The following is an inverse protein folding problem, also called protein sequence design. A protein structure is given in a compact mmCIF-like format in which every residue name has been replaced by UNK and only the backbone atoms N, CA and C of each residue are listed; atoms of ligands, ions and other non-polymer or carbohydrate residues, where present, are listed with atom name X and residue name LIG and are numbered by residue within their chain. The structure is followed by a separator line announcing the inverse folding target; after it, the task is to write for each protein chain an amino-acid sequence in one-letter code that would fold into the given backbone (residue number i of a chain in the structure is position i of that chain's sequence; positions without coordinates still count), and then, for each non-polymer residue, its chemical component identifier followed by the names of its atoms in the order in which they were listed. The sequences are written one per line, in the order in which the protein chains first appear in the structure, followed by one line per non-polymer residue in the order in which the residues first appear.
data_IF_576816189390
#
_entry.id   IF_576816189390
#
_cell.length_a   1.000
_cell.length_b   1.000
_cell.length_c   1.000
_cell.angle_alpha   90.00
_cell.angle_beta   90.00
_cell.angle_gamma   90.00
#
_symmetry.space_group_name_H-M   'P 1'
#
loop_
_entity.id
_entity.type
_entity.pdbx_description
1 polymer ?
#
# COMPACT_ATOMS: atom_id res chain seq x y z
N UNK A 1 -2.08 16.71 3.98
CA UNK A 1 -1.02 15.52 4.45
C UNK A 1 -0.82 16.42 5.81
N UNK A 2 -0.32 15.44 6.78
CA UNK A 2 -0.12 16.35 8.29
C UNK A 2 1.55 15.28 8.27
N UNK A 3 2.47 16.08 8.85
CA UNK A 3 3.34 15.06 9.30
C UNK A 3 3.26 13.75 10.33
N UNK A 4 4.10 13.12 9.65
CA UNK A 4 3.70 11.48 9.96
C UNK A 4 2.44 10.58 8.88
N UNK A 5 1.90 11.35 8.55
CA UNK A 5 1.04 10.62 7.28
C UNK A 5 1.86 10.09 6.58
N UNK A 6 1.16 9.05 5.85
CA UNK A 6 1.80 7.95 4.71
C UNK A 6 1.08 8.06 3.53
N UNK A 7 1.37 8.27 2.65
CA UNK A 7 1.05 8.34 1.25
C UNK A 7 1.23 6.76 0.48
N UNK A 8 -0.07 6.00 -0.17
CA UNK A 8 0.44 5.07 -0.77
C UNK A 8 -0.36 4.82 -1.81
N UNK A 9 0.41 4.99 -2.95
CA UNK A 9 -0.02 4.62 -4.31
C UNK A 9 0.45 3.40 -4.97
N UNK A 10 -0.79 2.49 -5.54
CA UNK A 10 -1.04 1.44 -6.21
C UNK A 10 -1.28 1.48 -7.52
N UNK A 11 -1.02 0.25 -8.38
CA UNK A 11 -2.03 0.08 -9.64
C UNK A 11 -3.21 -1.04 -9.22
N UNK A 12 -3.83 -0.66 -10.14
CA UNK A 12 -5.35 -1.51 -10.07
C UNK A 12 -4.71 -2.93 -10.15
N UNK A 13 -3.71 -3.49 -10.31
CA UNK A 13 -3.24 -4.87 -10.45
C UNK A 13 -2.96 -5.45 -9.32
N UNK A 14 -2.86 -4.60 -8.02
CA UNK A 14 -2.99 -4.59 -6.79
C UNK A 14 -4.05 -5.12 -5.69
N UNK A 15 -5.14 -4.41 -6.57
CA UNK A 15 -6.72 -5.06 -5.82
C UNK A 15 -7.78 -5.21 -6.38
N UNK A 16 -7.73 -5.14 -7.60
CA UNK A 16 -8.40 -5.54 -8.73
C UNK A 16 -8.05 -7.40 -8.84
N UNK A 17 -8.66 -8.43 -8.37
CA UNK A 17 -8.56 -9.91 -8.44
C UNK A 17 -10.14 -10.67 -8.92
N UNK A 18 -9.54 -11.55 -9.97
CA UNK A 18 -10.73 -12.18 -10.14
C UNK A 18 -11.73 -12.79 -9.02
N UNK A 19 -11.03 -13.32 -7.97
CA UNK A 19 -12.28 -13.92 -7.01
C UNK A 19 -12.22 -13.33 -5.47
N UNK A 20 -12.20 -12.23 -5.81
CA UNK A 20 -12.23 -11.13 -4.22
C UNK A 20 -13.10 -9.66 -4.98
N UNK A 21 -14.57 -9.11 -4.36
CA UNK A 21 -14.76 -7.86 -4.18
C UNK A 21 -13.65 -6.97 -3.89
N UNK A 22 -13.24 -5.92 -4.94
CA UNK A 22 -12.38 -4.84 -4.90
C UNK A 22 -12.33 -3.88 -2.96
N UNK A 23 -13.85 -4.02 -2.83
CA UNK A 23 -13.98 -3.47 -1.29
C UNK A 23 -12.98 -4.43 0.02
N UNK A 24 -13.35 -5.21 -0.36
CA UNK A 24 -12.28 -6.30 0.36
C UNK A 24 -10.83 -6.35 0.33
N UNK A 25 -10.00 -6.07 -0.73
CA UNK A 25 -8.90 -5.87 -0.91
C UNK A 25 -8.86 -4.45 -0.22
N UNK A 26 -8.82 -3.32 -0.86
CA UNK A 26 -8.96 -2.01 -0.30
C UNK A 26 -8.64 -1.93 1.53
N UNK A 27 -9.83 -2.58 1.63
CA UNK A 27 -9.87 -2.96 3.18
C UNK A 27 -8.92 -3.75 3.89
N UNK A 28 -7.98 -4.53 3.37
CA UNK A 28 -6.76 -4.85 3.46
C UNK A 28 -5.50 -4.24 3.36
N UNK A 29 -5.71 -3.34 2.36
CA UNK A 29 -4.97 -2.53 2.18
C UNK A 29 -4.53 -1.53 2.67
N UNK A 30 -6.02 -1.20 3.17
CA UNK A 30 -5.82 0.12 4.32
C UNK A 30 -5.64 -0.03 5.89
N UNK A 31 -5.90 -1.73 6.49
CA UNK A 31 -5.39 -2.22 7.98
C UNK A 31 -3.79 -2.84 7.95
N UNK A 32 -3.51 -2.88 6.73
CA UNK A 32 -2.12 -3.55 7.04
C UNK A 32 -0.70 -2.59 7.91
N UNK A 33 -1.28 -1.31 6.84
CA UNK A 33 -0.16 -0.05 7.21
C UNK A 33 -0.55 0.40 8.72
N UNK A 34 -0.40 -0.60 10.18
CA UNK A 34 -0.90 0.12 11.57
C UNK A 34 0.82 0.51 11.88
N UNK A 35 -0.12 1.66 12.88
CA UNK A 35 1.30 2.33 13.71
C UNK A 35 1.53 0.93 14.66
N UNK A 36 3.00 1.17 15.17
CA UNK A 36 4.01 2.28 14.20
C UNK A 36 4.18 1.71 13.42
N UNK A 37 3.84 3.03 12.20
CA UNK A 37 4.44 2.53 11.01
C UNK A 37 5.76 1.77 10.53
N UNK A 38 5.57 0.29 9.99
CA UNK A 38 6.69 0.11 8.97
C UNK A 38 7.81 0.86 8.68
N UNK A 39 8.98 0.48 8.54
CA UNK A 39 9.46 1.58 7.31
C UNK A 39 8.82 0.94 5.81
N UNK A 40 8.62 2.28 4.98
CA UNK A 40 8.55 2.09 3.81
C UNK A 40 8.62 0.91 2.85
N UNK A 41 10.11 0.22 3.21
CA UNK A 41 9.95 -0.85 2.55
C UNK A 41 9.29 -1.94 3.38
N UNK A 42 9.66 -2.26 4.71
CA UNK A 42 8.93 -3.46 5.09
C UNK A 42 7.28 -3.32 5.22
N UNK A 43 6.77 -2.47 4.47
CA UNK A 43 5.33 -2.03 4.74
C UNK A 43 4.75 -2.18 3.18
N UNK A 44 6.05 -1.81 2.10
CA UNK A 44 5.85 -2.45 0.39
C UNK A 44 5.81 -3.89 0.79
N UNK A 45 6.98 -4.47 1.49
CA UNK A 45 6.63 -5.95 1.30
C UNK A 45 6.04 -6.95 2.19
N UNK A 46 5.18 -6.11 2.91
CA UNK A 46 4.41 -7.00 3.89
C UNK A 46 2.65 -6.53 2.36
N UNK A 47 2.65 -5.59 1.98
CA UNK A 47 1.58 -5.39 0.89
C UNK A 47 1.59 -6.33 -0.08
N UNK A 48 2.65 -6.50 -0.56
CA UNK A 48 2.79 -7.14 -1.57
C UNK A 48 2.83 -8.47 -1.58
N UNK A 49 3.25 -9.19 -0.16
CA UNK A 49 3.00 -10.28 0.68
C UNK A 49 1.38 -11.27 -0.10
N UNK A 50 0.96 -9.90 0.99
CA UNK A 50 -0.66 -10.22 1.34
C UNK A 50 -1.44 -9.91 0.31
N UNK A 51 -1.00 -8.71 -0.53
CA UNK A 51 -1.93 -8.54 -1.26
C UNK A 51 -2.01 -9.17 -3.30
N UNK A 52 -0.69 -9.66 -3.47
CA UNK A 52 -0.54 -9.98 -4.69
C UNK A 52 -1.27 -11.77 -4.80
N UNK A 53 -2.02 -11.30 -5.66
CA UNK A 53 -2.36 -13.35 -5.91
C UNK A 53 -1.30 -13.54 -6.78
N UNK A 54 -0.66 -14.91 -7.04
CA UNK A 54 0.09 -15.45 -7.87
C UNK A 54 -0.36 -15.82 -9.37
N UNK A 55 -1.25 -16.00 -9.45
CA UNK A 55 -2.44 -16.24 -10.92
C UNK A 55 -2.30 -14.90 -11.67
N UNK A 56 -2.55 -13.83 -10.77
CA UNK A 56 -3.00 -12.71 -11.57
C UNK A 56 -1.90 -11.91 -12.42
N UNK A 57 -1.94 -12.19 -13.86
CA UNK A 57 -1.03 -11.53 -14.96
C UNK A 57 -0.87 -10.20 -14.81
N UNK A 58 -1.83 -9.01 -14.09
CA UNK A 58 -1.44 -7.68 -13.93
C UNK A 58 -0.42 -7.12 -13.52
N UNK A 59 0.00 -6.29 -13.92
CA UNK A 59 1.52 -5.51 -13.64
C UNK A 59 1.06 -4.72 -12.25
N UNK A 60 1.83 -5.10 -11.03
CA UNK A 60 1.61 -4.46 -10.06
C UNK A 60 2.74 -3.22 -9.76
N UNK A 61 2.87 -2.14 -9.54
CA UNK A 61 3.36 -1.15 -8.50
C UNK A 61 2.92 -0.75 -7.72
N UNK A 62 4.25 -0.33 -6.46
CA UNK A 62 3.63 0.09 -5.25
C UNK A 62 4.70 1.28 -5.00
N UNK A 63 4.13 2.27 -4.25
CA UNK A 63 4.84 3.80 -3.97
C UNK A 63 4.54 4.14 -2.86
N UNK A 64 5.57 3.99 -1.77
CA UNK A 64 5.03 4.73 -0.23
C UNK A 64 6.16 5.53 -0.21
N UNK A 65 4.86 7.00 0.46
CA UNK A 65 5.94 8.10 0.66
C UNK A 65 4.98 8.58 2.30
N UNK A 66 6.19 8.69 3.05
CA UNK A 66 6.18 9.74 4.46
C UNK A 66 6.11 11.22 4.25
N UNK A 67 4.85 12.08 4.69
CA UNK A 67 4.84 13.59 5.04
C UNK A 67 5.99 13.56 5.90
N UNK A 68 6.83 14.46 5.44
CA UNK A 68 8.03 14.87 6.48
C UNK A 68 7.61 16.26 6.50
N UNK A 69 7.95 17.38 7.64
CA UNK A 69 7.86 18.96 7.75
C UNK A 69 9.05 18.92 6.34
N UNK A 70 8.41 19.99 5.85
CA UNK A 70 9.13 21.05 5.32
C UNK A 70 10.34 21.80 6.05
N UNK A 71 11.59 21.42 6.36
CA UNK A 71 12.57 22.01 7.07
C UNK A 71 13.29 23.07 5.92
N UNK A 72 13.35 24.25 6.33
CA UNK A 72 13.97 24.92 5.47
C UNK A 72 13.57 26.28 4.43
N UNK A 73 12.30 26.49 4.63
CA UNK A 73 11.94 28.31 4.63
C UNK A 73 11.78 28.79 5.67
#
# INVERSE_FOLDING_TARGET
MNPGDQLILYTDGLVETRDSPIDKRLDHLLRLPAPPHPSAEETCDRLLQELRHPEDHDDVALLIAHARPLTGL
#
